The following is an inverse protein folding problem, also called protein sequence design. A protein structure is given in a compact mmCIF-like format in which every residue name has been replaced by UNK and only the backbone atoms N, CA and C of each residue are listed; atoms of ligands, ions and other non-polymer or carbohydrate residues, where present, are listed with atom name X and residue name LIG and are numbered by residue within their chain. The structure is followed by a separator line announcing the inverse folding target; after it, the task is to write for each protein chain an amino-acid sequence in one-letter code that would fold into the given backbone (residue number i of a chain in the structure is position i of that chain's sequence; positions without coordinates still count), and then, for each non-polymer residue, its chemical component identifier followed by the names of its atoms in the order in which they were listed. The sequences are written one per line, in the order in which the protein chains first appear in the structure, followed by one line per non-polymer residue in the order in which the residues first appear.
data_IF_246077262996
#
_entry.id   IF_246077262996
#
_cell.length_a   1.000
_cell.length_b   1.000
_cell.length_c   1.000
_cell.angle_alpha   90.00
_cell.angle_beta   90.00
_cell.angle_gamma   90.00
#
_symmetry.space_group_name_H-M   'P 1'
#
loop_
_entity.id
_entity.type
_entity.pdbx_description
1 polymer ?
#
# COMPACT_ATOMS: atom_id res chain seq x y z
N UNK A 1 -33.12 -71.68 -8.54
CA UNK A 1 -33.02 -70.95 -7.60
C UNK A 1 -31.58 -70.23 -8.06
N UNK A 2 -31.38 -68.95 -8.61
CA UNK A 2 -30.33 -68.32 -9.17
C UNK A 2 -30.16 -67.47 -8.27
N UNK A 3 -29.19 -67.51 -7.06
CA UNK A 3 -28.57 -66.47 -6.44
C UNK A 3 -27.87 -65.27 -7.65
N UNK A 4 -27.77 -64.30 -7.85
CA UNK A 4 -27.11 -63.77 -8.50
C UNK A 4 -26.17 -62.80 -7.49
N UNK A 5 -24.78 -63.00 -7.47
CA UNK A 5 -23.68 -62.81 -6.93
C UNK A 5 -23.87 -61.55 -7.49
N UNK A 6 -24.08 -60.08 -6.90
CA UNK A 6 -23.53 -58.56 -7.08
C UNK A 6 -21.84 -58.92 -7.04
N UNK A 7 -21.34 -59.18 -8.09
CA UNK A 7 -19.84 -58.92 -8.46
C UNK A 7 -20.13 -57.66 -9.13
N UNK A 8 -19.38 -56.52 -8.09
CA UNK A 8 -18.59 -55.30 -8.16
C UNK A 8 -18.55 -54.74 -6.90
N UNK A 9 -17.50 -55.27 -5.99
CA UNK A 9 -17.05 -54.36 -5.26
C UNK A 9 -16.43 -53.02 -5.82
N UNK A 10 -17.35 -52.00 -6.00
CA UNK A 10 -16.83 -50.65 -6.66
C UNK A 10 -16.23 -50.38 -5.95
N UNK A 11 -14.29 -50.25 -6.22
CA UNK A 11 -13.34 -50.06 -5.54
C UNK A 11 -12.95 -48.77 -5.77
N UNK A 12 -13.23 -48.29 -4.30
CA UNK A 12 -12.90 -46.96 -4.47
C UNK A 12 -11.68 -46.75 -4.32
N UNK A 13 -11.15 -45.59 -6.04
CA UNK A 13 -10.00 -45.60 -6.03
C UNK A 13 -9.42 -44.47 -4.88
N UNK A 14 -8.30 -45.09 -3.29
CA UNK A 14 -7.96 -44.86 -2.93
C UNK A 14 -6.52 -43.45 -3.06
N UNK A 15 -6.69 -43.23 -4.55
CA UNK A 15 -5.89 -42.44 -4.68
C UNK A 15 -5.57 -40.90 -4.27
N UNK A 16 -5.18 -40.62 -3.19
CA UNK A 16 -5.05 -39.07 -3.01
C UNK A 16 -4.88 -38.32 -4.16
N UNK A 17 -5.71 -37.18 -4.29
CA UNK A 17 -5.47 -36.56 -5.55
C UNK A 17 -4.52 -35.36 -5.16
N UNK A 18 -3.68 -35.01 -6.64
CA UNK A 18 -2.49 -34.54 -6.28
C UNK A 18 -3.04 -32.89 -6.30
N UNK A 19 -3.37 -32.58 -5.21
CA UNK A 19 -3.63 -31.32 -4.61
C UNK A 19 -2.36 -30.14 -5.25
N UNK A 20 -2.69 -29.11 -6.26
CA UNK A 20 -1.64 -28.15 -6.33
C UNK A 20 -1.56 -27.34 -5.62
N UNK A 21 -0.26 -26.91 -5.76
CA UNK A 21 0.57 -26.10 -4.75
C UNK A 21 -0.73 -24.99 -4.31
N UNK A 22 -0.64 -24.25 -3.22
CA UNK A 22 -0.94 -22.68 -3.01
C UNK A 22 -0.44 -21.65 -2.38
N UNK A 23 -0.92 -20.62 -2.72
CA UNK A 23 0.22 -19.42 -2.34
C UNK A 23 0.03 -19.78 -0.72
N UNK A 24 1.06 -18.86 -0.46
CA UNK A 24 1.24 -19.19 1.05
C UNK A 24 0.41 -17.91 1.74
N UNK A 25 -0.16 -16.82 0.56
CA UNK A 25 0.11 -15.59 1.05
C UNK A 25 -1.64 -15.39 0.03
N UNK A 26 -2.35 -14.73 0.37
CA UNK A 26 -3.81 -14.42 -0.27
C UNK A 26 -3.59 -13.62 -1.51
N UNK A 27 -3.73 -13.90 -2.65
CA UNK A 27 -3.38 -13.12 -3.70
C UNK A 27 -4.08 -11.43 -3.91
N UNK A 28 -4.11 -10.64 -2.96
CA UNK A 28 -4.85 -9.34 -2.93
C UNK A 28 -4.31 -8.77 -4.18
N UNK A 29 -5.77 -8.04 -4.94
CA UNK A 29 -5.57 -7.29 -5.67
C UNK A 29 -5.14 -5.58 -5.26
N UNK A 30 -3.73 -5.17 -5.69
CA UNK A 30 -3.24 -4.16 -5.13
C UNK A 30 -4.42 -2.86 -6.11
N UNK A 31 -4.22 -1.74 -5.20
CA UNK A 31 -5.93 -1.26 -5.46
C UNK A 31 -4.75 -0.07 -6.28
N UNK A 32 -5.60 0.78 -7.18
CA UNK A 32 -5.20 2.24 -8.08
C UNK A 32 -4.04 1.84 -8.85
N UNK A 33 -3.22 0.72 -9.44
CA UNK A 33 -2.70 0.50 -10.33
C UNK A 33 -3.08 1.44 -11.52
N UNK A 34 -2.26 2.07 -12.06
CA UNK A 34 -2.24 2.95 -13.01
C UNK A 34 -3.23 4.30 -13.02
N UNK A 35 -3.49 4.77 -10.99
CA UNK A 35 -3.77 5.72 -11.06
C UNK A 35 -2.97 6.85 -9.99
N UNK A 36 -3.32 7.78 -9.92
CA UNK A 36 -2.58 8.86 -8.93
C UNK A 36 -3.07 8.20 -7.64
N UNK A 37 -3.92 7.12 -7.28
CA UNK A 37 -4.51 6.84 -6.24
C UNK A 37 -4.07 5.21 -5.93
N UNK A 38 -3.01 4.98 -6.67
CA UNK A 38 -2.12 3.81 -6.63
C UNK A 38 -1.79 3.43 -4.85
N UNK A 39 -1.87 2.21 -4.59
CA UNK A 39 -1.80 2.03 -3.14
C UNK A 39 0.22 1.97 -3.17
N UNK A 40 0.52 2.62 -1.73
CA UNK A 40 2.15 2.01 -1.30
C UNK A 40 2.46 0.88 -0.91
N UNK A 41 3.50 -0.03 -1.52
CA UNK A 41 3.77 -0.96 -1.10
C UNK A 41 3.64 -1.26 0.74
N UNK A 42 3.87 -0.26 1.74
CA UNK A 42 3.88 -0.66 3.11
C UNK A 42 2.09 -0.49 3.28
N UNK A 43 0.71 -0.08 2.70
CA UNK A 43 -0.34 0.23 2.91
C UNK A 43 -0.92 -1.27 2.21
N UNK A 44 -0.24 -1.72 0.82
CA UNK A 44 -0.85 -3.33 0.78
C UNK A 44 -0.66 -4.09 1.78
N UNK A 45 1.29 -3.94 2.11
CA UNK A 45 1.58 -5.16 3.43
C UNK A 45 0.95 -5.54 4.75
N UNK A 46 0.37 -4.06 5.06
CA UNK A 46 -0.89 -3.89 5.86
C UNK A 46 -2.76 -4.30 5.76
N UNK A 47 -2.87 -4.07 4.54
CA UNK A 47 -4.25 -4.66 4.23
C UNK A 47 -4.18 -6.47 4.14
N UNK A 48 -2.70 -6.82 3.70
CA UNK A 48 -2.40 -8.21 3.32
C UNK A 48 -2.53 -8.94 4.47
N UNK A 49 -1.84 -7.73 5.74
CA UNK A 49 -2.42 -8.41 7.02
C UNK A 49 -3.16 -8.79 7.75
N UNK A 50 -3.97 -7.54 7.95
CA UNK A 50 -5.45 -7.40 8.33
C UNK A 50 -5.87 -8.55 7.54
N UNK A 51 -6.15 -8.71 5.97
CA UNK A 51 -6.64 -9.81 5.54
C UNK A 51 -6.54 -11.18 6.06
N UNK A 52 -5.25 -11.75 6.57
CA UNK A 52 -4.91 -12.61 7.12
C UNK A 52 -5.22 -12.74 8.91
N UNK A 53 -6.29 -11.54 9.17
CA UNK A 53 -6.19 -12.07 10.80
C UNK A 53 -4.84 -11.43 11.62
N UNK A 54 -3.73 -11.20 11.19
CA UNK A 54 -2.40 -11.03 12.10
C UNK A 54 -1.79 -9.59 11.90
N UNK A 55 -0.79 -9.94 12.28
CA UNK A 55 -0.20 -8.34 12.67
C UNK A 55 0.69 -8.09 11.70
N UNK A 56 0.92 -6.79 10.76
CA UNK A 56 2.13 -6.70 9.76
C UNK A 56 3.03 -7.21 10.55
N UNK A 57 3.61 -6.81 11.74
CA UNK A 57 4.71 -7.23 11.88
C UNK A 57 4.95 -8.97 12.15
N UNK A 58 3.69 -9.64 12.53
CA UNK A 58 4.14 -11.03 12.39
C UNK A 58 3.77 -12.11 10.94
N UNK A 59 3.72 -11.42 9.75
CA UNK A 59 3.21 -11.50 8.45
C UNK A 59 4.43 -11.04 7.67
N UNK A 60 5.69 -10.11 8.76
CA UNK A 60 6.75 -10.00 7.74
C UNK A 60 7.48 -11.07 8.37
N UNK A 61 8.09 -11.34 9.82
CA UNK A 61 9.17 -11.54 10.37
C UNK A 61 8.04 -12.78 10.30
N UNK A 62 7.47 -13.56 9.68
CA UNK A 62 6.99 -15.15 10.28
C UNK A 62 7.00 -15.44 8.18
N UNK A 63 6.63 -14.66 7.49
CA UNK A 63 6.92 -15.01 5.94
C UNK A 63 7.45 -14.64 5.14
N UNK A 64 7.50 -13.36 4.87
CA UNK A 64 8.48 -12.36 4.00
C UNK A 64 10.21 -12.11 4.60
N UNK A 65 10.16 -12.09 5.55
CA UNK A 65 11.74 -12.18 6.28
C UNK A 65 12.62 -13.48 5.71
N UNK A 66 12.13 -15.01 6.42
CA UNK A 66 12.42 -16.15 5.67
C UNK A 66 12.93 -16.07 4.21
N UNK A 67 11.63 -15.55 3.42
CA UNK A 67 12.39 -16.02 1.79
C UNK A 67 13.15 -15.01 1.63
N UNK A 68 13.22 -12.88 2.12
CA UNK A 68 14.45 -12.49 1.55
C UNK A 68 15.79 -13.21 2.08
N UNK A 69 15.45 -13.97 3.23
CA UNK A 69 17.24 -14.00 3.85
C UNK A 69 17.46 -15.32 2.97
N UNK A 70 16.52 -16.14 2.19
CA UNK A 70 17.08 -17.38 1.25
C UNK A 70 17.58 -16.64 0.33
N UNK A 71 16.85 -15.80 -0.32
CA UNK A 71 17.68 -14.91 -1.84
C UNK A 71 18.81 -14.12 -1.06
N UNK A 72 19.04 -14.16 0.01
CA UNK A 72 20.21 -12.94 0.27
C UNK A 72 21.04 -13.57 1.35
N UNK A 73 22.34 -14.27 0.85
CA UNK A 73 23.08 -15.52 1.96
C UNK A 73 23.86 -14.13 2.55
N UNK A 74 23.39 -12.58 2.83
CA UNK A 74 24.66 -11.79 3.42
C UNK A 74 24.12 -10.81 4.00
N UNK A 75 22.82 -10.61 4.12
CA UNK A 75 21.96 -9.21 4.80
C UNK A 75 21.53 -9.86 6.52
N UNK A 76 22.08 -9.16 7.23
CA UNK A 76 21.32 -9.73 8.77
C UNK A 76 19.65 -9.20 8.50
N UNK A 77 19.10 -9.85 8.84
CA UNK A 77 17.42 -10.19 9.52
C UNK A 77 17.65 -8.77 10.15
N UNK A 78 18.38 -8.45 11.36
CA UNK A 78 18.60 -7.43 12.51
C UNK A 78 18.32 -5.76 11.04
N UNK A 79 19.11 -5.71 10.15
CA UNK A 79 18.76 -4.95 9.57
C UNK A 79 18.06 -4.35 8.58
N UNK A 80 17.25 -5.33 7.78
CA UNK A 80 16.31 -5.87 7.04
C UNK A 80 14.69 -5.60 8.10
N UNK A 81 14.87 -5.89 8.91
CA UNK A 81 13.75 -5.04 10.56
C UNK A 81 13.91 -3.74 10.91
N UNK A 82 15.15 -3.69 10.94
CA UNK A 82 15.69 -1.86 11.26
C UNK A 82 15.08 -1.42 9.88
N UNK A 83 15.73 -1.23 8.44
CA UNK A 83 15.23 -0.63 7.65
C UNK A 83 13.27 -0.56 7.57
N UNK A 84 12.64 -1.76 7.57
CA UNK A 84 11.33 -1.63 7.24
C UNK A 84 10.46 -1.38 8.70
N UNK A 85 11.42 -1.48 9.42
CA UNK A 85 10.15 -0.82 10.56
C UNK A 85 10.95 0.67 11.60
N UNK A 86 12.32 0.67 11.37
CA UNK A 86 12.62 1.96 11.95
C UNK A 86 12.94 3.12 11.30
N UNK A 87 12.35 3.97 11.88
CA UNK A 87 12.70 5.75 10.90
C UNK A 87 13.80 5.86 10.63
N UNK A 88 14.89 6.12 11.69
CA UNK A 88 16.27 6.56 11.20
C UNK A 88 17.80 5.59 10.62
N UNK A 89 16.77 4.41 10.70
CA UNK A 89 17.75 3.14 9.68
C UNK A 89 17.67 3.53 8.27
N UNK A 90 16.52 3.69 7.93
CA UNK A 90 16.33 3.53 6.28
C UNK A 90 16.93 4.87 5.57
N UNK A 91 16.87 6.15 6.32
CA UNK A 91 17.19 7.44 5.32
C UNK A 91 18.70 7.66 5.60
N UNK A 92 19.54 6.70 6.62
CA UNK A 92 21.08 6.71 6.83
C UNK A 92 21.66 5.80 6.11
N UNK A 93 20.87 4.99 4.96
CA UNK A 93 21.49 4.28 3.98
C UNK A 93 21.86 4.77 2.86
N UNK A 94 22.65 3.34 1.79
CA UNK A 94 22.92 4.42 0.48
C UNK A 94 21.50 4.31 -0.19
N UNK A 95 21.30 4.82 -1.23
CA UNK A 95 20.11 4.77 -1.99
C UNK A 95 20.00 3.20 -2.77
N UNK A 96 21.46 2.87 -3.59
CA UNK A 96 21.80 1.55 -3.77
C UNK A 96 21.18 0.55 -2.81
N UNK A 97 20.86 0.36 -1.48
CA UNK A 97 20.62 -0.57 -0.58
C UNK A 97 19.23 0.00 -0.14
N UNK A 98 18.17 1.10 -0.24
CA UNK A 98 16.99 0.70 -0.32
C UNK A 98 16.19 0.26 -1.45
N UNK A 99 16.66 0.36 -2.41
CA UNK A 99 16.54 0.01 -3.41
C UNK A 99 17.02 -1.65 -4.12
N UNK A 100 17.82 -2.00 -3.15
CA UNK A 100 17.94 -3.36 -3.14
C UNK A 100 16.81 -4.11 -1.98
N UNK A 101 16.67 -3.81 -1.01
CA UNK A 101 15.72 -3.64 0.03
C UNK A 101 14.36 -3.88 -0.28
N UNK A 102 14.01 -3.04 -0.95
CA UNK A 102 12.97 -2.48 -1.98
C UNK A 102 12.28 -3.84 -2.49
N UNK A 103 13.68 -3.91 -3.21
CA UNK A 103 13.30 -5.04 -4.82
C UNK A 103 13.58 -6.26 -3.78
N UNK A 104 13.90 -6.82 -3.17
CA UNK A 104 13.83 -8.04 -2.61
C UNK A 104 12.76 -8.22 -1.76
N UNK A 105 12.47 -7.13 -0.97
CA UNK A 105 10.37 -7.03 -0.48
C UNK A 105 9.52 -7.27 -1.63
N UNK A 106 9.81 -7.11 -2.70
CA UNK A 106 8.66 -7.05 -3.65
C UNK A 106 8.85 -8.19 -4.31
N UNK A 107 10.12 -9.17 -4.29
CA UNK A 107 10.57 -10.22 -4.91
C UNK A 107 9.89 -11.30 -4.19
N UNK A 108 9.79 -10.82 -2.75
CA UNK A 108 9.44 -11.88 -1.92
C UNK A 108 7.87 -11.97 -1.46
N UNK A 109 7.36 -10.45 -1.96
CA UNK A 109 5.88 -11.01 -1.86
C UNK A 109 5.04 -11.52 -3.03
N UNK A 110 5.72 -11.10 -4.51
CA UNK A 110 5.02 -11.73 -5.68
C UNK A 110 5.50 -13.39 -5.30
N UNK A 111 5.78 -13.87 -4.72
CA UNK A 111 6.51 -15.20 -4.63
C UNK A 111 5.28 -15.95 -3.66
N UNK A 112 5.22 -15.05 -2.24
CA UNK A 112 4.31 -15.50 -1.50
C UNK A 112 2.87 -15.18 -2.13
N UNK A 113 2.42 -14.27 -2.52
CA UNK A 113 1.02 -13.94 -3.45
C UNK A 113 0.62 -14.37 -4.48
N UNK A 114 2.07 -15.05 -5.25
CA UNK A 114 1.80 -15.55 -6.48
C UNK A 114 1.66 -14.02 -7.60
N UNK A 115 1.76 -13.03 -7.11
CA UNK A 115 1.24 -11.43 -7.78
C UNK A 115 2.45 -10.96 -8.76
N UNK A 116 1.88 -10.73 -9.55
CA UNK A 116 3.00 -10.13 -10.61
C UNK A 116 3.33 -8.81 -10.86
N UNK A 117 2.24 -8.35 -10.09
CA UNK A 117 2.16 -6.45 -10.72
C UNK A 117 2.24 -5.50 -9.14
N UNK A 118 3.00 -6.30 -8.12
CA UNK A 118 3.57 -5.22 -7.20
C UNK A 118 4.47 -4.29 -7.52
N UNK A 119 5.01 -4.29 -8.47
CA UNK A 119 6.12 -4.06 -8.59
C UNK A 119 5.65 -2.22 -9.19
N UNK A 120 4.53 -2.03 -9.15
CA UNK A 120 3.81 -0.80 -9.24
C UNK A 120 3.88 0.39 -7.74
N UNK A 121 3.52 -0.31 -6.84
CA UNK A 121 3.55 -0.07 -5.43
C UNK A 121 4.17 0.32 -4.62
N UNK A 122 5.85 0.56 -5.74
CA UNK A 122 7.12 1.66 -4.98
C UNK A 122 7.61 2.38 -5.97
N UNK A 123 8.65 3.41 -5.70
CA UNK A 123 8.40 4.32 -6.78
C UNK A 123 10.11 3.60 -7.32
N UNK A 124 9.96 2.23 -7.56
CA UNK A 124 11.01 1.93 -7.72
C UNK A 124 11.45 2.18 -9.36
N UNK A 125 11.15 2.13 -10.24
CA UNK A 125 11.17 2.88 -11.96
C UNK A 125 11.97 4.19 -11.61
N UNK A 126 11.69 4.88 -10.55
CA UNK A 126 12.29 6.38 -10.23
C UNK A 126 13.35 6.39 -9.79
N UNK A 127 13.71 5.59 -8.19
CA UNK A 127 14.44 5.26 -7.13
C UNK A 127 16.00 5.93 -8.26
N UNK A 128 16.37 4.48 -9.29
CA UNK A 128 17.76 4.75 -9.67
C UNK A 128 17.85 5.94 -10.80
N UNK A 129 16.87 6.88 -11.14
CA UNK A 129 17.11 7.42 -12.29
C UNK A 129 17.10 8.92 -11.54
N UNK A 130 16.38 9.16 -10.64
CA UNK A 130 16.33 10.36 -10.11
C UNK A 130 16.38 10.88 -8.44
N UNK A 131 15.96 10.04 -7.47
CA UNK A 131 15.78 10.07 -6.39
C UNK A 131 16.79 10.34 -5.38
N UNK A 132 16.99 11.30 -4.61
CA UNK A 132 17.57 11.32 -3.18
C UNK A 132 15.66 11.12 -2.68
N UNK A 133 15.96 9.75 -1.60
CA UNK A 133 14.76 9.58 -0.75
C UNK A 133 14.34 10.71 0.18
N UNK A 134 14.98 12.05 0.57
CA UNK A 134 14.82 12.99 0.81
C UNK A 134 13.23 13.34 0.56
N UNK A 135 12.51 12.87 -0.59
CA UNK A 135 11.04 13.23 -0.68
C UNK A 135 10.06 12.52 -0.09
N UNK A 136 10.38 11.31 0.31
CA UNK A 136 9.73 10.53 1.11
C UNK A 136 9.28 10.90 2.70
N UNK A 137 8.13 10.96 3.25
CA UNK A 137 7.49 11.12 4.38
C UNK A 137 8.50 9.73 5.52
N UNK A 138 9.10 10.61 6.49
CA UNK A 138 9.65 10.00 8.20
C UNK A 138 7.89 9.34 8.47
N UNK A 139 7.47 9.87 8.45
CA UNK A 139 5.95 9.51 9.53
C UNK A 139 4.70 9.08 8.14
N UNK A 140 3.71 8.33 8.18
CA UNK A 140 2.41 7.98 7.82
C UNK A 140 1.81 9.56 7.84
N UNK A 141 1.54 9.82 6.29
CA UNK A 141 0.59 10.47 6.67
C UNK A 141 -0.77 10.12 6.18
N UNK A 142 -1.94 10.74 6.73
CA UNK A 142 -3.51 10.51 5.88
C UNK A 142 -4.26 11.50 5.83
N UNK A 143 -5.47 11.54 4.95
CA UNK A 143 -6.77 12.17 4.89
C UNK A 143 -7.40 11.98 5.59
N UNK A 144 -7.91 12.17 6.62
CA UNK A 144 -8.99 11.75 7.65
C UNK A 144 -10.53 11.65 7.26
N UNK A 145 -10.60 12.38 6.38
CA UNK A 145 -11.91 12.91 5.44
C UNK A 145 -11.98 11.78 4.63
N UNK A 146 -10.94 11.23 3.84
CA UNK A 146 -10.69 9.90 3.07
C UNK A 146 -11.06 9.16 3.81
N UNK A 147 -10.31 8.27 4.76
CA UNK A 147 -10.83 7.58 5.48
C UNK A 147 -11.95 7.42 5.89
N UNK A 148 -12.95 8.32 7.01
CA UNK A 148 -13.99 8.75 6.59
C UNK A 148 -14.88 8.16 6.10
N UNK A 149 -14.34 8.96 4.87
CA UNK A 149 -15.73 8.69 3.57
C UNK A 149 -15.50 7.18 3.06
N UNK A 150 -14.55 6.54 3.33
CA UNK A 150 -14.51 5.22 2.42
C UNK A 150 -14.88 4.31 3.58
N UNK A 151 -14.78 4.62 4.70
CA UNK A 151 -15.67 3.62 6.29
C UNK A 151 -16.91 3.88 5.66
N UNK A 152 -17.49 4.76 6.18
CA UNK A 152 -19.18 5.04 5.89
C UNK A 152 -19.90 4.28 4.84
N UNK A 153 -19.43 4.33 3.59
CA UNK A 153 -19.42 3.43 2.24
C UNK A 153 -19.12 2.40 1.93
N UNK A 154 -18.47 1.85 2.80
CA UNK A 154 -18.00 0.45 3.11
C UNK A 154 -17.31 0.07 1.91
N UNK A 155 -16.32 1.04 1.70
CA UNK A 155 -15.25 0.73 0.68
C UNK A 155 -13.86 0.26 1.44
N UNK A 156 -13.08 -0.18 0.78
CA UNK A 156 -11.53 -0.98 1.18
C UNK A 156 -10.79 0.45 1.63
N UNK A 157 -10.55 -0.08 3.33
CA UNK A 157 -9.34 1.29 3.34
C UNK A 157 -7.97 0.52 3.20
N UNK A 158 -7.32 1.49 2.63
CA UNK A 158 -5.87 1.93 2.30
C UNK A 158 -5.40 3.09 1.95
N UNK A 159 -3.55 2.44 1.66
CA UNK A 159 -3.01 4.21 1.84
C UNK A 159 -2.20 4.17 0.65
N UNK A 160 -3.11 5.42 -0.41
CA UNK A 160 -2.39 5.98 -1.33
C UNK A 160 -0.64 6.20 -1.79
N UNK A 161 -0.10 5.58 -2.52
CA UNK A 161 1.24 6.15 -2.61
C UNK A 161 1.76 7.80 -2.74
N UNK A 162 1.11 8.06 -2.97
CA UNK A 162 1.26 9.64 -2.76
C UNK A 162 1.11 10.26 -1.13
N UNK A 163 0.56 9.38 -0.65
CA UNK A 163 0.55 9.87 1.16
C UNK A 163 1.89 9.90 1.41
N UNK A 164 2.44 9.28 0.84
CA UNK A 164 4.10 8.69 1.00
C UNK A 164 4.89 9.78 0.94
N UNK A 165 4.80 10.75 -0.29
CA UNK A 165 5.49 11.91 -1.01
C UNK A 165 5.28 13.70 0.28
N UNK A 166 6.65 14.01 0.26
CA UNK A 166 6.70 14.89 1.82
C UNK A 166 6.03 16.06 0.72
N UNK A 167 5.86 16.05 -0.02
CA UNK A 167 5.68 17.58 -0.52
C UNK A 167 4.38 17.59 -1.39
N UNK A 168 3.34 16.66 -1.21
CA UNK A 168 2.25 17.06 -1.05
C UNK A 168 1.45 16.97 0.19
N UNK A 169 1.72 17.68 0.54
CA UNK A 169 1.01 18.52 1.98
C UNK A 169 -0.87 18.37 2.46
N UNK A 170 -0.85 17.86 0.89
CA UNK A 170 -3.05 18.59 1.12
C UNK A 170 -3.46 16.74 0.36
N UNK A 171 -5.05 16.84 0.38
CA UNK A 171 -5.51 15.72 -0.23
C UNK A 171 -5.34 16.41 -1.28
N UNK A 172 -5.47 15.34 -2.47
CA UNK A 172 -5.76 15.10 -4.17
C UNK A 172 -7.36 15.44 -4.09
N UNK A 173 -7.74 14.87 -3.04
CA UNK A 173 -9.46 14.13 -3.17
C UNK A 173 -10.22 15.96 -2.55
N UNK A 174 -9.53 16.15 -1.69
CA UNK A 174 -10.37 16.99 -0.60
C UNK A 174 -9.88 18.22 -0.54
N UNK A 175 -10.42 19.60 -1.06
CA UNK A 175 -9.41 20.52 -1.38
C UNK A 175 -9.31 21.11 0.22
N UNK A 176 -8.39 21.83 0.63
CA UNK A 176 -7.78 22.64 0.93
C UNK A 176 -7.52 21.59 2.73
N UNK A 177 -7.80 20.34 2.29
CA UNK A 177 -7.41 19.66 3.51
C UNK A 177 -6.25 18.88 3.66
N UNK A 178 -5.22 19.37 4.96
CA UNK A 178 -4.00 19.06 4.74
C UNK A 178 -4.05 17.32 5.25
N UNK A 179 -2.71 17.12 4.64
CA UNK A 179 -2.82 15.51 4.99
C UNK A 179 -1.82 15.33 6.50
N UNK A 180 -2.42 14.67 7.45
CA UNK A 180 -1.88 14.63 8.68
C UNK A 180 -1.03 13.72 9.18
N UNK A 181 0.01 13.70 9.60
CA UNK A 181 0.98 12.97 10.07
C UNK A 181 0.77 12.44 11.98
N UNK A 182 0.34 13.08 12.77
CA UNK A 182 0.15 13.18 14.24
C UNK A 182 -1.45 12.12 14.47
N UNK A 183 -1.14 11.64 15.71
CA UNK A 183 -2.42 10.90 15.47
C UNK A 183 -3.09 11.86 16.50
N UNK A 184 -4.28 12.05 15.95
CA UNK A 184 -5.46 12.96 17.35
C UNK A 184 -5.70 12.37 18.62
N UNK A 185 -5.66 11.21 19.03
CA UNK A 185 -5.76 9.95 20.08
C UNK A 185 -4.73 10.41 21.33
N UNK A 186 -3.33 9.89 20.59
CA UNK A 186 -1.91 9.65 21.29
C UNK A 186 -0.74 10.93 20.89
N UNK A 187 -1.15 11.68 20.30
CA UNK A 187 -0.25 12.69 19.98
C UNK A 187 0.94 12.00 19.40
N UNK A 188 1.21 10.79 19.08
CA UNK A 188 2.33 10.35 18.53
C UNK A 188 2.42 10.27 17.12
N UNK A 189 3.58 10.32 16.33
CA UNK A 189 4.03 9.86 14.87
C UNK A 189 4.49 8.57 14.89
N UNK A 190 4.04 7.77 13.88
CA UNK A 190 4.67 6.73 13.56
C UNK A 190 4.75 6.44 12.11
N UNK A 191 6.37 5.17 11.96
CA UNK A 191 6.21 5.20 10.25
C UNK A 191 5.35 4.45 9.44
N UNK A 192 5.46 4.68 7.97
CA UNK A 192 4.56 4.45 7.01
C UNK A 192 4.36 2.54 7.25
N UNK A 193 5.17 1.72 7.98
CA UNK A 193 4.96 0.60 8.00
C UNK A 193 5.75 -0.39 9.80
N UNK A 194 5.05 -0.55 10.11
CA UNK A 194 4.99 -0.75 11.96
C UNK A 194 4.48 -2.09 12.20
N UNK A 195 5.19 -2.70 13.09
CA UNK A 195 4.47 -3.88 13.62
C UNK A 195 3.35 -4.04 13.70
N UNK A 196 2.52 -3.22 13.70
CA UNK A 196 1.00 -2.89 13.71
C UNK A 196 0.09 -2.00 12.79
N UNK A 197 0.83 -2.09 11.54
CA UNK A 197 0.02 -1.15 10.69
C UNK A 197 -1.08 -1.69 10.34
N UNK A 198 -2.22 -0.98 10.02
CA UNK A 198 -3.45 -1.35 9.87
C UNK A 198 -3.80 -0.16 9.35
N UNK A 199 -4.91 -0.24 7.91
CA UNK A 199 -4.98 0.74 7.31
C UNK A 199 -6.22 1.71 7.54
N UNK A 200 -6.37 3.01 7.69
CA UNK A 200 -7.05 3.73 9.05
C UNK A 200 -7.00 3.75 10.20
N UNK A 201 -5.97 2.93 11.24
CA UNK A 201 -5.88 2.82 12.50
C UNK A 201 -4.29 3.51 12.97
N UNK A 202 -4.58 3.67 13.91
CA UNK A 202 -3.18 4.40 14.33
C UNK A 202 -2.08 3.14 14.61
N UNK A 203 -0.71 2.75 14.79
CA UNK A 203 0.08 1.81 14.63
C UNK A 203 0.58 1.48 15.95
N UNK A 204 -0.22 2.87 17.00
CA UNK A 204 0.20 3.05 18.41
C UNK A 204 -0.92 2.59 19.22
N UNK A 205 -1.70 3.69 19.25
CA UNK A 205 -3.09 3.49 20.07
C UNK A 205 -4.02 2.81 19.40
N UNK A 206 -3.64 2.19 18.63
CA UNK A 206 -4.98 1.22 17.69
C UNK A 206 -6.49 1.65 17.44
N UNK A 207 -6.28 3.54 17.80
CA UNK A 207 -7.94 3.67 17.34
C UNK A 207 -7.99 4.81 15.68
N UNK A 208 -8.79 5.06 15.32
CA UNK A 208 -9.84 4.87 14.12
C UNK A 208 -9.01 6.08 13.90
N UNK A 209 -8.48 6.57 12.33
CA UNK A 209 -7.74 7.99 12.07
C UNK A 209 -8.90 8.63 11.35
N UNK A 210 -9.90 8.19 10.86
CA UNK A 210 -10.94 9.22 9.77
C UNK A 210 -11.68 9.78 11.57
N UNK A 211 -12.26 10.62 10.50
CA UNK A 211 -12.59 11.80 11.58
C UNK A 211 -13.95 11.19 12.32
N UNK A 212 -13.90 11.09 13.68
CA UNK A 212 -15.03 11.48 14.51
C UNK A 212 -16.02 13.04 15.50
N UNK A 213 -14.80 13.73 14.98
CA UNK A 213 -15.07 15.64 15.53
C UNK A 213 -13.92 16.56 14.65
N UNK A 214 -13.60 16.66 13.81
CA UNK A 214 -13.23 17.46 12.62
C UNK A 214 -14.54 18.57 11.56
N UNK A 215 -15.45 17.91 12.14
CA UNK A 215 -16.63 18.65 11.16
C UNK A 215 -17.48 19.50 12.00
N UNK A 216 -16.48 21.16 11.34
CA UNK A 216 -17.50 21.86 12.12
C UNK A 216 -16.29 23.26 11.19
N UNK A 217 -16.49 23.09 9.50
CA UNK A 217 -16.42 24.06 8.97
C UNK A 217 -16.12 23.90 7.41
N UNK A 218 -16.48 22.54 6.90
CA UNK A 218 -16.80 22.51 5.66
C UNK A 218 -17.74 21.75 5.74
N UNK A 219 -19.01 22.55 5.31
CA UNK A 219 -20.18 22.42 4.90
C UNK A 219 -20.27 23.19 3.35
N UNK A 220 -20.65 22.14 2.56
CA UNK A 220 -20.90 21.99 1.21
C UNK A 220 -19.80 22.48 0.43
N UNK A 221 -18.77 22.15 -0.75
CA UNK A 221 -18.68 21.95 -2.10
C UNK A 221 -17.96 20.78 -2.34
N UNK A 222 -18.57 20.20 -3.77
CA UNK A 222 -17.98 19.50 -4.30
C UNK A 222 -17.43 19.82 -5.02
N UNK A 223 -16.26 18.53 -6.08
CA UNK A 223 -16.02 18.22 -6.70
C UNK A 223 -14.45 19.90 -7.28
N UNK A 224 -13.61 19.41 -6.82
CA UNK A 224 -12.32 20.03 -7.50
C UNK A 224 -10.94 18.63 -7.44
N UNK A 225 -11.58 17.72 -8.29
CA UNK A 225 -10.56 16.94 -9.67
C UNK A 225 -9.66 17.66 -10.47
N UNK A 226 -10.18 18.84 -10.84
CA UNK A 226 -9.85 19.31 -11.95
C UNK A 226 -8.36 20.11 -11.43
N UNK A 227 -8.24 20.93 -9.61
CA UNK A 227 -7.20 21.62 -10.01
C UNK A 227 -5.72 21.13 -9.66
N UNK A 228 -5.78 19.54 -8.81
CA UNK A 228 -4.76 18.39 -8.94
C UNK A 228 -4.57 18.32 -10.39
N UNK A 229 -5.34 18.11 -10.87
CA UNK A 229 -5.24 17.36 -12.44
C UNK A 229 -4.25 18.48 -13.05
N UNK A 230 -4.81 19.82 -13.42
CA UNK A 230 -4.50 20.79 -13.79
C UNK A 230 -2.92 20.74 -13.37
N UNK A 231 -2.77 21.05 -12.05
CA UNK A 231 -1.35 21.16 -11.54
C UNK A 231 -0.36 20.10 -11.48
N UNK A 232 -0.79 18.95 -12.10
CA UNK A 232 0.18 17.66 -12.28
C UNK A 232 0.32 17.69 -14.32
N UNK A 233 -0.74 18.21 -14.81
CA UNK A 233 -0.72 18.21 -16.56
C UNK A 233 -0.29 19.60 -17.24
N UNK A 234 0.16 20.15 -16.41
CA UNK A 234 0.38 21.65 -16.77
C UNK A 234 1.88 21.83 -17.44
N UNK A 235 1.59 22.49 -18.56
CA UNK A 235 2.78 21.81 -19.50
C UNK A 235 4.34 23.31 -19.30
N UNK A 236 5.67 22.79 -18.73
CA UNK A 236 6.52 23.32 -18.29
C UNK A 236 6.89 24.54 -18.87
N UNK A 237 5.88 25.45 -19.92
CA UNK A 237 6.05 26.98 -20.86
C UNK A 237 5.72 27.61 -19.50
N UNK A 238 4.64 27.88 -18.94
CA UNK A 238 4.21 29.06 -18.57
C UNK A 238 4.41 29.65 -16.70
N UNK A 239 4.97 28.76 -16.73
CA UNK A 239 5.53 28.87 -14.98
C UNK A 239 6.31 28.56 -14.19
N UNK A 240 7.95 29.90 -14.23
CA UNK A 240 9.09 29.54 -13.58
C UNK A 240 9.26 29.56 -11.81
N UNK A 241 8.35 28.84 -11.62
CA UNK A 241 7.91 28.94 -10.27
C UNK A 241 7.21 28.10 -9.19
N UNK A 242 6.26 26.75 -10.09
CA UNK A 242 5.60 25.85 -9.47
C UNK A 242 6.63 24.86 -8.97
N UNK A 243 7.20 24.59 -8.16
CA UNK A 243 8.00 23.63 -7.13
C UNK A 243 7.29 21.95 -7.36
N UNK A 244 5.92 22.20 -7.57
CA UNK A 244 4.88 20.95 -6.83
C UNK A 244 4.84 19.95 -8.43
N UNK A 245 5.60 20.81 -9.89
CA UNK A 245 5.12 20.02 -11.20
C UNK A 245 6.31 19.29 -11.38
N UNK A 246 7.55 20.02 -11.16
CA UNK A 246 9.30 19.06 -10.92
C UNK A 246 8.74 18.00 -9.91
N UNK A 247 7.92 18.12 -8.68
CA UNK A 247 7.96 16.62 -7.95
C UNK A 247 6.70 15.91 -8.46
N UNK A 248 6.69 15.85 -9.43
CA UNK A 248 5.37 14.99 -9.77
C UNK A 248 6.22 14.39 -10.90
N UNK A 249 7.28 14.61 -11.49
CA UNK A 249 7.45 13.89 -13.09
C UNK A 249 7.69 12.49 -12.68
N UNK A 250 7.71 11.91 -11.82
CA UNK A 250 7.91 10.10 -11.13
C UNK A 250 7.02 9.36 -11.29
N UNK A 251 5.96 10.19 -12.11
CA UNK A 251 4.32 9.21 -12.39
C UNK A 251 4.89 8.77 -14.04
N UNK A 252 5.06 7.69 -14.10
CA UNK A 252 5.16 7.60 -16.21
C UNK A 252 3.47 8.15 -16.35
N UNK A 253 3.79 8.80 -17.27
CA UNK A 253 2.27 10.15 -17.82
C UNK A 253 1.53 10.29 -16.94
N UNK A 254 1.86 10.86 -16.07
CA UNK A 254 1.21 11.83 -15.36
C UNK A 254 -0.36 12.24 -15.61
N UNK A 255 -0.27 12.93 -17.26
CA UNK A 255 -1.43 12.95 -18.07
C UNK A 255 -2.38 11.50 -17.81
N UNK A 256 -2.14 10.57 -18.47
CA UNK A 256 -2.75 9.49 -18.73
C UNK A 256 -3.30 8.53 -17.32
N UNK A 257 -1.73 8.70 -15.99
CA UNK A 257 -2.72 8.47 -14.94
C UNK A 257 -4.10 9.40 -14.52
N UNK A 258 -3.66 10.70 -14.45
CA UNK A 258 -4.65 11.74 -14.31
C UNK A 258 -6.23 11.54 -15.31
N UNK A 259 -6.04 10.82 -16.37
CA UNK A 259 -7.10 10.55 -17.49
C UNK A 259 -7.81 9.48 -17.33
N UNK A 260 -6.95 8.23 -16.89
CA UNK A 260 -7.33 7.17 -16.04
C UNK A 260 -7.65 6.99 -14.54
N UNK A 261 -7.65 8.10 -13.98
CA UNK A 261 -8.50 8.55 -12.33
C UNK A 261 -10.25 8.02 -12.97
N UNK A 262 -10.51 6.93 -11.88
CA UNK A 262 -12.05 6.76 -12.29
C UNK A 262 -13.05 8.09 -11.11
N UNK A 263 -14.05 8.58 -10.92
CA UNK A 263 -14.57 9.21 -10.08
C UNK A 263 -15.14 8.33 -9.08
N UNK A 264 -15.35 7.04 -9.09
CA UNK A 264 -15.66 5.89 -8.08
C UNK A 264 -14.75 4.44 -7.82
N UNK A 265 -13.24 4.84 -7.25
CA UNK A 265 -12.11 4.00 -7.55
C UNK A 265 -12.42 3.27 -6.62
N UNK A 266 -12.77 2.69 -5.69
CA UNK A 266 -12.50 1.94 -4.75
C UNK A 266 -13.60 0.82 -4.96
N UNK A 267 -13.01 -0.82 -4.30
CA UNK A 267 -13.87 -1.47 -5.07
C UNK A 267 -14.79 -1.72 -3.09
N UNK A 268 -16.17 -2.25 -3.20
CA UNK A 268 -17.01 -2.57 -2.08
C UNK A 268 -16.03 -3.18 -1.31
N UNK A 269 -16.13 -3.29 -0.01
CA UNK A 269 -15.67 -3.98 1.05
C UNK A 269 -16.72 -5.25 0.17
N UNK A 270 -16.11 -6.71 -0.31
CA UNK A 270 -16.83 -8.06 -0.66
C UNK A 270 -16.99 -8.40 0.79
N UNK A 271 -18.52 -8.73 0.88
CA UNK A 271 -19.14 -9.34 2.29
C UNK A 271 -18.76 -10.52 1.36
N UNK A 272 -17.51 -11.18 2.01
CA UNK A 272 -17.56 -12.79 2.23
C UNK A 272 -18.30 -13.69 3.55
#
# INVERSE_FOLDING_TARGET
MSVNYYTEDEFWALEKPTIPERSQLFPLEPIGVGTLYVESLSGYIARLADCHTITTGELVLSKVIPLMRHKRSSVSSINIINHLFRDQDFFTSTNEKRIDIATTLIQALKELTWRQDLSCLWPLKWASIFFEFSILRLHQAWCPVCYDHWFVNNRVIYNPLLWLVNTIEECPEHDHQPLIEECPHCHEKFPPLSRYSRPGYCSICHLWLGSQKLNQLANEQTHSVDFWRQLLITPMHSHQSNKLVWQCMWFDDVDDLAANTPSDFLPPINEN
#
